data_IF_033953549710
#
_entry.id   IF_033953549710
#
_cell.length_a   1.000
_cell.length_b   1.000
_cell.length_c   1.000
_cell.angle_alpha   90.00
_cell.angle_beta   90.00
_cell.angle_gamma   90.00
#
_symmetry.space_group_name_H-M   'P 1'
#
loop_
_entity.id
_entity.type
_entity.pdbx_description
1 polymer ?
#
# COMPACT_ATOMS: atom_id res chain seq x y z
N UNK A 1 17.51 -12.87 -26.26
CA UNK A 1 16.99 -13.61 -25.27
C UNK A 1 17.53 -12.89 -24.08
N UNK A 2 18.68 -12.04 -23.91
CA UNK A 2 18.62 -11.01 -22.68
C UNK A 2 17.99 -10.03 -22.43
N UNK A 3 17.37 -9.21 -23.44
CA UNK A 3 17.07 -8.16 -23.21
C UNK A 3 15.25 -8.62 -22.49
N UNK A 4 14.62 -9.80 -22.99
CA UNK A 4 13.50 -10.17 -22.47
C UNK A 4 13.87 -10.76 -20.30
N UNK A 5 15.43 -10.79 -20.43
CA UNK A 5 15.21 -10.97 -18.91
C UNK A 5 15.45 -9.67 -17.96
N UNK A 6 15.86 -8.71 -18.81
CA UNK A 6 15.88 -6.89 -18.28
C UNK A 6 15.02 -6.53 -18.25
N UNK A 7 13.89 -6.93 -19.36
CA UNK A 7 12.27 -6.13 -19.16
C UNK A 7 11.66 -6.98 -18.01
N UNK A 8 11.91 -8.29 -17.74
CA UNK A 8 11.38 -9.14 -16.57
C UNK A 8 11.66 -8.58 -15.47
N UNK A 9 13.13 -8.31 -15.03
CA UNK A 9 13.65 -7.46 -14.03
C UNK A 9 13.48 -6.37 -13.77
N UNK A 10 13.30 -5.40 -14.70
CA UNK A 10 12.73 -4.20 -14.33
C UNK A 10 11.05 -4.32 -14.15
N UNK A 11 10.49 -4.59 -14.71
CA UNK A 11 8.76 -4.89 -13.97
C UNK A 11 8.92 -5.04 -12.79
N UNK A 12 9.93 -6.39 -12.50
CA UNK A 12 9.74 -7.08 -10.76
C UNK A 12 9.91 -6.00 -9.84
N UNK A 13 11.26 -4.88 -10.42
CA UNK A 13 11.60 -3.71 -9.56
C UNK A 13 10.41 -2.75 -9.51
N UNK A 14 9.65 -2.63 -10.50
CA UNK A 14 8.85 -1.90 -10.84
C UNK A 14 7.37 -1.99 -10.03
N UNK A 15 7.56 -3.60 -9.96
CA UNK A 15 6.18 -3.65 -9.05
C UNK A 15 6.58 -3.71 -7.18
N UNK A 16 8.01 -3.90 -7.10
CA UNK A 16 8.55 -4.11 -5.57
C UNK A 16 7.86 -2.45 -5.08
N UNK A 17 8.51 -1.68 -5.99
CA UNK A 17 8.37 0.00 -5.35
C UNK A 17 7.13 0.80 -5.33
N UNK A 18 6.21 0.00 -6.32
CA UNK A 18 4.65 0.58 -6.62
C UNK A 18 4.61 -0.04 -4.99
N UNK A 19 4.65 -1.55 -4.14
CA UNK A 19 3.89 -2.37 -3.04
C UNK A 19 5.00 -1.40 -1.95
N UNK A 20 5.87 -1.00 -2.37
CA UNK A 20 7.17 -0.06 -0.81
C UNK A 20 6.10 1.43 -1.06
N UNK A 21 5.77 1.71 -2.00
CA UNK A 21 4.55 2.86 -1.89
C UNK A 21 2.92 2.80 -1.62
N UNK A 22 2.87 1.59 -1.78
CA UNK A 22 1.34 1.48 -0.93
C UNK A 22 1.37 1.18 1.07
N UNK A 23 2.63 0.42 0.72
CA UNK A 23 3.15 0.22 2.41
C UNK A 23 2.97 1.79 2.93
N UNK A 24 4.11 2.30 2.74
CA UNK A 24 4.04 3.99 3.05
C UNK A 24 3.12 4.83 3.18
N UNK A 25 2.24 4.68 2.53
CA UNK A 25 0.81 5.65 2.26
C UNK A 25 -0.03 4.94 3.44
N UNK A 26 0.02 3.54 3.60
CA UNK A 26 -0.72 2.77 4.82
C UNK A 26 0.31 3.30 5.87
N UNK A 27 1.17 3.31 6.06
CA UNK A 27 1.83 3.67 7.32
C UNK A 27 1.24 5.43 7.77
N UNK A 28 1.28 6.18 6.54
CA UNK A 28 1.22 7.28 7.30
C UNK A 28 -0.25 7.44 7.51
N UNK A 29 -1.36 6.83 6.96
CA UNK A 29 -2.54 7.02 7.25
C UNK A 29 -2.84 6.00 8.36
N UNK A 30 -2.42 5.42 9.26
CA UNK A 30 -2.48 4.71 10.54
C UNK A 30 -1.78 5.35 11.20
N UNK A 31 -0.69 6.45 11.52
CA UNK A 31 0.27 7.01 11.98
C UNK A 31 -1.29 8.68 12.21
N UNK A 32 -1.73 8.97 10.93
CA UNK A 32 -2.41 9.97 11.75
C UNK A 32 -3.99 9.45 11.92
N UNK A 33 -4.09 8.36 11.98
CA UNK A 33 -5.54 7.61 13.02
C UNK A 33 -5.09 7.89 14.01
N UNK A 34 -3.90 6.90 14.60
CA UNK A 34 -3.34 7.38 15.54
C UNK A 34 -3.28 8.22 16.25
N UNK A 35 -2.73 9.50 15.95
CA UNK A 35 -2.52 10.74 16.03
C UNK A 35 -4.16 11.95 16.18
N UNK A 36 -4.78 11.55 15.46
CA UNK A 36 -6.02 11.96 15.80
C UNK A 36 -7.19 11.04 16.43
N UNK A 37 -7.12 10.12 16.84
CA UNK A 37 -7.89 8.53 18.28
C UNK A 37 -6.80 9.28 19.12
N UNK A 38 -5.81 9.60 19.57
CA UNK A 38 -5.38 10.32 20.65
C UNK A 38 -5.24 11.59 21.41
N UNK A 39 -5.04 12.15 20.09
CA UNK A 39 -4.67 13.65 20.75
C UNK A 39 -6.01 14.95 20.46
N UNK A 40 -6.79 14.24 19.71
CA UNK A 40 -8.11 14.70 19.59
C UNK A 40 -9.16 14.26 20.24
N UNK A 41 -9.91 14.89 21.16
CA UNK A 41 -10.89 14.53 22.09
C UNK A 41 -12.13 14.40 21.45
N UNK A 42 -12.93 13.35 21.98
CA UNK A 42 -14.23 14.21 21.18
C UNK A 42 -14.62 12.89 20.26
N UNK A 43 -16.06 13.05 19.69
CA UNK A 43 -16.11 11.93 19.06
C UNK A 43 -15.73 12.54 16.86
N UNK A 44 -15.29 13.57 17.53
CA UNK A 44 -14.65 14.05 16.08
C UNK A 44 -13.26 13.36 15.76
N UNK A 45 -12.42 13.12 16.60
CA UNK A 45 -11.55 12.54 16.59
C UNK A 45 -11.47 11.22 16.57
N UNK A 46 -12.27 10.70 17.32
CA UNK A 46 -12.73 9.06 17.37
C UNK A 46 -12.99 8.64 15.51
N UNK A 47 -13.72 9.31 15.25
CA UNK A 47 -14.22 9.36 13.78
C UNK A 47 -13.26 9.40 12.68
N UNK A 48 -12.35 10.50 13.04
CA UNK A 48 -11.35 10.58 12.03
C UNK A 48 -10.29 9.44 12.16
N UNK A 49 -9.93 8.94 12.84
CA UNK A 49 -9.10 8.04 13.82
C UNK A 49 -9.43 6.91 13.24
N UNK A 50 -10.72 6.38 12.99
CA UNK A 50 -11.42 4.66 12.72
C UNK A 50 -11.32 5.48 11.16
N UNK A 51 -11.48 6.37 10.58
CA UNK A 51 -11.99 6.66 9.00
C UNK A 51 -10.69 6.18 8.63
N UNK A 52 -9.46 6.65 9.34
CA UNK A 52 -8.03 6.62 8.90
C UNK A 52 -7.45 5.34 8.72
N UNK A 53 -8.17 4.43 9.62
CA UNK A 53 -7.65 3.36 10.21
C UNK A 53 -7.89 2.50 8.76
N UNK A 54 -9.52 2.42 8.30
CA UNK A 54 -10.06 2.26 7.41
C UNK A 54 -9.57 2.31 5.94
N UNK A 55 -8.97 3.47 5.92
CA UNK A 55 -7.97 3.72 4.75
C UNK A 55 -6.70 3.42 4.48
N UNK A 56 -6.01 2.59 5.85
CA UNK A 56 -4.73 2.53 6.06
C UNK A 56 -4.98 0.89 5.58
N UNK A 57 -6.24 0.13 5.63
CA UNK A 57 -6.05 -1.40 5.59
C UNK A 57 -6.75 -1.27 4.44
N UNK A 58 -7.71 -0.13 3.46
CA UNK A 58 -7.88 -0.59 2.02
C UNK A 58 -6.85 -0.68 1.24
N UNK A 59 -5.89 0.81 1.83
CA UNK A 59 -4.78 1.03 0.85
C UNK A 59 -3.61 -0.17 0.99
N UNK A 60 -3.69 -0.97 1.91
CA UNK A 60 -2.68 -2.25 2.12
C UNK A 60 -3.37 -3.32 1.35
N UNK A 61 -4.35 -3.49 1.61
CA UNK A 61 -5.07 -4.95 0.63
C UNK A 61 -5.09 -4.32 -1.19
N UNK A 62 -5.10 -3.07 -1.45
CA UNK A 62 -4.89 -2.91 -3.14
C UNK A 62 -3.76 -2.74 -3.51
N UNK A 63 -3.01 -1.93 -2.51
CA UNK A 63 -1.31 -2.86 -3.25
C UNK A 63 -1.25 -4.01 -2.86
N UNK A 64 -1.73 -5.32 -1.86
CA UNK A 64 -1.06 -6.79 -1.90
C UNK A 64 -1.92 -7.01 -3.27
N UNK A 65 -3.12 -6.99 -3.55
CA UNK A 65 -3.77 -7.41 -4.76
C UNK A 65 -2.81 -6.99 -6.04
N UNK A 66 -2.68 -5.58 -6.06
CA UNK A 66 -1.82 -4.96 -7.11
C UNK A 66 -0.59 -6.14 -7.29
N UNK A 67 0.00 -6.06 -6.22
CA UNK A 67 1.49 -6.63 -6.22
C UNK A 67 1.20 -7.75 -6.24
N UNK A 68 0.47 -9.14 -5.81
CA UNK A 68 0.27 -10.42 -6.49
C UNK A 68 -0.14 -10.14 -7.78
N UNK A 69 -1.15 -9.45 -8.20
CA UNK A 69 -1.73 -9.91 -10.11
C UNK A 69 -0.38 -9.51 -10.71
N UNK A 70 0.49 -8.78 -10.54
CA UNK A 70 1.50 -8.08 -11.36
C UNK A 70 2.20 -9.64 -11.35
N UNK A 71 2.65 -9.63 -9.96
CA UNK A 71 3.71 -11.08 -9.83
C UNK A 71 3.56 -12.06 -10.85
N UNK A 72 1.87 -12.72 -10.49
CA UNK A 72 1.65 -13.44 -11.07
C UNK A 72 1.21 -13.42 -12.95
N UNK A 73 1.25 -12.56 -13.86
CA UNK A 73 1.65 -11.83 -14.91
C UNK A 73 2.83 -11.64 -15.74
N UNK A 74 4.14 -11.41 -14.38
CA UNK A 74 5.38 -11.98 -14.98
C UNK A 74 5.94 -13.10 -15.03
N UNK A 75 5.25 -13.98 -14.18
CA UNK A 75 6.20 -14.89 -14.45
C UNK A 75 5.12 -16.16 -14.92
N UNK A 76 3.90 -15.80 -15.96
CA UNK A 76 3.29 -16.52 -16.70
C UNK A 76 4.19 -16.11 -17.83
N UNK A 77 4.32 -15.11 -18.90
CA UNK A 77 5.16 -14.28 -19.78
C UNK A 77 6.46 -14.89 -19.82
#
# INVERSE_FOLDING_TARGET
MEDKNLVKRVAELGNMNVMILFLLVAFIALSVGLAFFFLVPGAVGYGIGITMFVVAGLLFVVGEINYFSKMKKIQIE
#
